data_IF_387600925444
#
_entry.id   IF_387600925444
#
_cell.length_a   1.000
_cell.length_b   1.000
_cell.length_c   1.000
_cell.angle_alpha   90.00
_cell.angle_beta   90.00
_cell.angle_gamma   90.00
#
_symmetry.space_group_name_H-M   'P 1'
#
loop_
_entity.id
_entity.type
_entity.pdbx_description
1 polymer ?
#
# COMPACT_ATOMS: atom_id res chain seq x y z
N UNK A 1 20.81 -55.35 -8.60
CA UNK A 1 19.46 -54.44 -9.43
C UNK A 1 18.75 -53.67 -8.12
N UNK A 2 18.93 -53.88 -7.10
CA UNK A 2 18.51 -52.57 -6.25
C UNK A 2 19.29 -51.66 -5.77
N UNK A 3 20.62 -50.97 -6.22
CA UNK A 3 21.28 -49.98 -5.81
C UNK A 3 20.93 -49.36 -7.04
N UNK A 4 20.30 -49.52 -8.63
CA UNK A 4 19.84 -48.50 -9.24
C UNK A 4 18.47 -47.52 -9.03
N UNK A 5 17.62 -48.19 -8.04
CA UNK A 5 16.38 -47.70 -7.66
C UNK A 5 16.88 -46.69 -6.48
N UNK A 6 17.77 -46.98 -6.02
CA UNK A 6 17.98 -45.99 -4.83
C UNK A 6 18.43 -44.41 -5.04
N UNK A 7 19.28 -44.21 -6.88
CA UNK A 7 19.67 -43.18 -7.20
C UNK A 7 18.58 -42.34 -8.02
N UNK A 8 17.43 -43.48 -8.66
CA UNK A 8 16.38 -42.40 -9.37
C UNK A 8 15.33 -41.94 -7.98
N UNK A 9 15.09 -42.91 -6.88
CA UNK A 9 14.20 -41.88 -6.23
C UNK A 9 15.17 -40.68 -5.46
N UNK A 10 16.30 -40.56 -5.01
CA UNK A 10 17.45 -39.51 -4.73
C UNK A 10 17.12 -38.58 -5.73
N UNK A 11 17.07 -38.60 -7.00
CA UNK A 11 16.74 -37.53 -8.08
C UNK A 11 15.53 -37.03 -7.99
N UNK A 12 14.37 -37.81 -7.57
CA UNK A 12 13.04 -37.39 -8.01
C UNK A 12 12.84 -36.15 -6.40
N UNK A 13 13.66 -36.88 -5.76
CA UNK A 13 13.55 -35.77 -4.51
C UNK A 13 13.63 -34.30 -4.53
N UNK A 14 14.88 -33.97 -5.58
CA UNK A 14 15.66 -32.63 -5.65
C UNK A 14 14.87 -31.93 -6.29
N UNK A 15 13.64 -32.31 -7.12
CA UNK A 15 13.08 -31.65 -8.15
C UNK A 15 11.90 -31.00 -7.44
N UNK A 16 11.63 -30.80 -6.25
CA UNK A 16 10.42 -30.51 -5.76
C UNK A 16 10.78 -29.02 -5.39
N UNK A 17 11.84 -29.00 -5.32
CA UNK A 17 12.46 -27.10 -4.49
C UNK A 17 11.70 -26.12 -5.87
N UNK A 18 10.22 -26.01 -6.11
CA UNK A 18 9.40 -25.29 -6.80
C UNK A 18 10.00 -24.09 -6.20
N UNK A 19 11.29 -23.66 -6.39
CA UNK A 19 11.35 -21.83 -5.99
C UNK A 19 9.62 -20.76 -5.82
N UNK A 20 9.60 -20.92 -4.57
CA UNK A 20 8.56 -19.87 -4.66
C UNK A 20 9.18 -18.44 -4.88
N UNK A 21 9.37 -17.69 -5.66
CA UNK A 21 9.65 -16.28 -5.93
C UNK A 21 8.55 -15.75 -5.37
N UNK A 22 8.84 -15.12 -4.09
CA UNK A 22 8.12 -14.44 -3.31
C UNK A 22 8.51 -12.96 -3.47
N UNK A 23 7.66 -12.65 -4.76
CA UNK A 23 8.68 -10.97 -4.91
C UNK A 23 7.95 -10.16 -3.85
N UNK A 24 9.28 -10.09 -3.37
CA UNK A 24 9.97 -8.78 -2.37
C UNK A 24 8.94 -7.61 -2.68
N UNK A 25 7.83 -6.97 -2.82
CA UNK A 25 7.50 -5.44 -2.21
C UNK A 25 8.61 -4.77 -2.45
N UNK A 26 8.87 -3.72 -3.30
CA UNK A 26 10.21 -2.91 -3.41
C UNK A 26 9.76 -1.87 -1.77
N UNK A 27 10.55 -2.06 -0.25
CA UNK A 27 10.10 -0.91 0.52
C UNK A 27 10.77 0.38 -0.14
N UNK A 28 11.03 1.00 0.40
CA UNK A 28 11.48 2.60 0.51
C UNK A 28 10.67 3.74 1.29
N UNK A 29 12.01 4.19 2.21
CA UNK A 29 11.44 5.23 2.98
C UNK A 29 12.20 6.29 2.81
N UNK A 30 10.96 7.53 2.99
CA UNK A 30 11.04 8.77 2.62
C UNK A 30 10.21 10.07 3.63
N UNK A 31 10.65 10.68 3.63
CA UNK A 31 10.29 11.65 4.28
C UNK A 31 8.74 12.73 3.77
N UNK A 32 7.76 12.83 4.18
CA UNK A 32 6.86 13.14 3.61
C UNK A 32 6.52 15.00 3.94
N UNK A 33 6.59 15.57 2.82
CA UNK A 33 7.19 17.18 2.75
C UNK A 33 5.87 18.08 2.02
N UNK A 34 4.97 17.21 1.97
CA UNK A 34 3.79 17.83 1.37
C UNK A 34 2.11 16.59 1.49
N UNK A 35 1.00 17.21 0.80
CA UNK A 35 -0.06 16.12 1.11
C UNK A 35 -1.01 16.63 -0.35
N UNK A 36 -1.15 16.37 -1.33
CA UNK A 36 -2.09 16.90 -2.29
C UNK A 36 -3.60 16.65 -1.72
N UNK A 37 -3.82 15.39 -1.47
CA UNK A 37 -5.35 15.12 -1.40
C UNK A 37 -5.77 13.86 -0.15
N UNK A 38 -6.41 13.26 -0.04
CA UNK A 38 -6.70 11.94 0.88
C UNK A 38 -6.07 10.95 0.34
N UNK A 39 -5.55 10.83 -0.83
CA UNK A 39 -4.75 9.78 -0.96
C UNK A 39 -3.79 9.56 -2.40
N UNK A 40 -3.37 11.16 -1.89
CA UNK A 40 -1.82 11.41 -2.66
C UNK A 40 -0.81 12.27 -1.98
N UNK A 41 0.92 11.74 -1.66
CA UNK A 41 1.38 12.70 -0.88
C UNK A 41 2.49 13.05 -1.71
N UNK A 42 3.58 13.74 -1.38
CA UNK A 42 4.59 13.76 -1.91
C UNK A 42 6.03 13.57 -0.45
N UNK A 43 6.67 12.82 -1.56
CA UNK A 43 7.96 12.28 -0.46
C UNK A 43 9.30 13.05 -1.05
N UNK A 44 10.04 12.95 0.24
CA UNK A 44 11.41 13.60 -0.04
C UNK A 44 12.67 12.58 0.52
N UNK A 45 13.38 11.84 -0.19
CA UNK A 45 14.36 11.21 -0.20
C UNK A 45 15.87 11.59 0.51
N UNK A 46 16.21 10.77 0.79
CA UNK A 46 17.70 11.29 1.74
C UNK A 46 18.50 12.13 0.65
N UNK A 47 18.54 11.53 -0.69
CA UNK A 47 19.06 12.16 -2.16
C UNK A 47 18.76 13.75 -2.62
N UNK A 48 17.97 14.05 -1.58
CA UNK A 48 17.04 15.46 -1.64
C UNK A 48 15.90 15.27 -2.89
N UNK A 49 15.88 14.06 -3.87
CA UNK A 49 14.67 13.99 -4.97
C UNK A 49 13.58 13.87 -4.43
N UNK A 50 12.04 14.66 -5.02
CA UNK A 50 10.95 14.46 -4.77
C UNK A 50 10.03 13.58 -5.99
N UNK A 51 9.44 13.05 -4.92
CA UNK A 51 7.82 12.05 -5.72
C UNK A 51 6.66 11.89 -5.36
N UNK A 52 5.45 12.08 -5.96
CA UNK A 52 4.70 11.66 -5.78
C UNK A 52 4.25 10.10 -5.58
N UNK A 53 3.50 10.02 -4.43
CA UNK A 53 3.18 9.14 -4.07
C UNK A 53 1.46 9.05 -4.04
N UNK A 54 0.85 7.70 -4.85
CA UNK A 54 -0.37 7.40 -4.96
C UNK A 54 -0.78 6.31 -3.73
N UNK A 55 -1.44 6.63 -3.15
CA UNK A 55 -2.13 4.97 -1.84
C UNK A 55 -2.74 4.54 -2.97
N UNK A 56 -2.54 3.26 -2.72
CA UNK A 56 -3.14 1.99 -3.58
C UNK A 56 -4.33 1.51 -2.93
N UNK A 57 -4.83 0.90 -3.45
CA UNK A 57 -6.42 0.40 -2.98
C UNK A 57 -7.50 0.86 -2.72
N UNK A 58 -7.15 2.32 -2.06
CA UNK A 58 -8.30 3.49 -2.18
C UNK A 58 -8.64 4.54 -2.85
N UNK A 59 -9.80 5.09 -2.81
CA UNK A 59 -9.57 6.31 -3.47
C UNK A 59 -10.72 7.44 -2.72
N UNK A 60 -10.35 8.89 -2.80
CA UNK A 60 -10.69 9.61 -1.77
C UNK A 60 -11.37 10.88 -2.45
N UNK A 61 -11.97 11.76 -1.43
CA UNK A 61 -12.39 12.88 -2.13
C UNK A 61 -11.54 13.95 -2.93
N UNK A 62 -11.55 14.24 -4.07
CA UNK A 62 -10.47 15.20 -4.54
C UNK A 62 -10.99 16.60 -3.70
N UNK A 63 -9.05 17.67 -3.94
CA UNK A 63 -10.07 18.89 -3.53
C UNK A 63 -11.04 19.28 -4.30
N UNK A 64 -11.88 20.15 -3.37
CA UNK A 64 -13.09 20.83 -4.21
C UNK A 64 -14.64 20.00 -4.09
N UNK A 65 -14.31 18.64 -4.20
CA UNK A 65 -15.31 17.63 -3.63
C UNK A 65 -15.49 18.10 -2.17
N UNK A 66 -16.82 17.46 -2.03
CA UNK A 66 -17.37 17.19 -0.76
C UNK A 66 -16.78 16.51 0.06
N UNK A 67 -16.31 16.80 1.54
CA UNK A 67 -15.36 15.80 2.24
C UNK A 67 -13.99 16.22 1.51
N UNK A 68 -13.39 16.28 0.45
CA UNK A 68 -12.52 16.48 -0.09
C UNK A 68 -10.73 17.12 0.99
N UNK A 69 -11.19 18.22 1.41
CA UNK A 69 -10.75 19.40 2.53
C UNK A 69 -9.84 18.12 3.47
N UNK A 70 -11.28 17.69 4.27
CA UNK A 70 -11.35 16.97 5.14
C UNK A 70 -10.29 15.71 5.34
N UNK A 71 -10.81 14.78 4.20
CA UNK A 71 -9.46 13.92 3.98
C UNK A 71 -8.32 14.33 3.75
N UNK A 72 -7.99 15.19 3.05
CA UNK A 72 -6.53 15.92 2.58
C UNK A 72 -5.94 16.08 4.18
N UNK A 73 -6.92 16.88 5.52
CA UNK A 73 -6.41 17.53 6.47
C UNK A 73 -6.09 15.94 7.51
N UNK A 74 -7.33 14.90 6.98
CA UNK A 74 -6.68 14.05 7.93
C UNK A 74 -5.67 12.80 7.40
N UNK A 75 -5.40 12.86 6.52
CA UNK A 75 -3.83 12.15 6.08
C UNK A 75 -2.49 13.00 6.12
N UNK A 76 -2.87 15.01 5.96
CA UNK A 76 -1.59 15.47 6.50
C UNK A 76 -1.65 15.23 8.28
N UNK A 77 -2.59 15.19 9.09
CA UNK A 77 -2.32 14.78 10.16
C UNK A 77 -1.32 13.55 10.38
N UNK A 78 -1.91 12.64 9.73
CA UNK A 78 -0.98 11.28 10.38
C UNK A 78 0.46 11.69 9.46
N UNK A 79 0.39 12.09 8.54
CA UNK A 79 2.15 11.35 7.79
C UNK A 79 2.63 13.18 7.56
N UNK A 80 2.20 13.98 7.89
CA UNK A 80 2.99 15.34 7.28
C UNK A 80 4.16 15.80 7.96
N UNK A 81 5.27 15.76 7.67
CA UNK A 81 6.60 15.83 8.19
C UNK A 81 6.65 14.66 9.64
N UNK A 82 6.41 13.14 8.72
CA UNK A 82 7.11 12.35 9.26
C UNK A 82 7.61 11.41 8.50
N UNK A 83 8.52 10.33 8.93
CA UNK A 83 9.27 8.97 7.93
C UNK A 83 8.39 8.33 8.01
N UNK A 84 8.29 7.75 6.46
CA UNK A 84 7.49 6.86 6.04
C UNK A 84 7.90 5.88 5.36
N UNK A 85 7.44 4.52 5.49
CA UNK A 85 7.92 3.62 5.04
C UNK A 85 6.64 3.14 3.72
N UNK A 86 7.40 3.09 2.65
CA UNK A 86 6.16 2.73 1.08
C UNK A 86 6.60 1.10 0.62
N UNK A 87 5.50 0.59 0.69
CA UNK A 87 5.45 -0.59 0.10
C UNK A 87 4.87 -0.32 -1.22
N UNK A 88 5.92 -0.66 -2.22
CA UNK A 88 5.81 0.09 -3.72
C UNK A 88 5.59 -0.96 -4.37
N UNK A 89 3.88 -1.11 -5.32
CA UNK A 89 3.54 -1.99 -6.14
C UNK A 89 4.08 -1.55 -7.44
N UNK A 90 4.25 -0.51 -8.20
CA UNK A 90 4.47 0.02 -8.97
C UNK A 90 4.16 1.73 -9.51
N UNK A 91 3.98 1.89 -10.64
CA UNK A 91 3.72 3.42 -11.13
C UNK A 91 2.69 3.73 -11.81
N UNK A 92 1.84 4.47 -11.61
CA UNK A 92 0.46 4.64 -12.50
C UNK A 92 1.04 5.67 -13.91
N UNK A 93 -0.06 5.95 -14.41
CA UNK A 93 -0.11 6.33 -15.98
C UNK A 93 0.93 8.38 -15.55
N UNK A 94 0.45 8.79 -14.58
CA UNK A 94 1.13 9.44 -14.37
C UNK A 94 2.18 9.74 -13.34
N UNK A 95 3.12 8.76 -13.92
CA UNK A 95 3.91 8.24 -13.04
C UNK A 95 4.50 8.72 -11.74
N UNK A 96 3.18 9.00 -10.89
CA UNK A 96 3.35 8.58 -9.16
C UNK A 96 3.78 6.92 -8.43
N UNK A 97 4.23 6.91 -7.90
CA UNK A 97 4.78 5.98 -7.04
C UNK A 97 3.29 4.75 -6.55
N UNK A 98 2.47 4.16 -7.38
CA UNK A 98 1.64 3.13 -6.41
C UNK A 98 2.42 2.49 -5.15
N UNK A 99 1.87 2.55 -3.40
CA UNK A 99 2.33 2.53 -2.44
C UNK A 99 1.15 2.34 -1.60
N UNK A 100 1.66 1.37 -0.57
CA UNK A 100 0.99 1.31 0.75
C UNK A 100 2.08 2.39 1.62
N UNK A 101 1.04 3.26 2.79
CA UNK A 101 2.26 3.80 3.35
C UNK A 101 1.98 3.52 4.76
N UNK A 102 3.23 3.07 5.40
CA UNK A 102 3.31 2.81 6.86
C UNK A 102 4.17 3.77 7.97
N UNK A 103 3.47 3.92 8.76
CA UNK A 103 3.85 4.74 9.58
C UNK A 103 3.92 4.02 10.98
N UNK A 104 4.99 3.37 11.27
CA UNK A 104 5.33 2.61 12.59
C UNK A 104 4.62 1.42 12.29
N UNK A 105 4.63 0.89 11.35
CA UNK A 105 4.08 -0.10 10.91
C UNK A 105 2.49 -0.59 10.63
N UNK A 106 1.72 0.72 10.97
CA UNK A 106 0.88 1.33 10.87
C UNK A 106 -0.10 1.51 8.90
N UNK A 107 -0.68 0.78 8.82
CA UNK A 107 -1.17 0.53 7.62
C UNK A 107 -2.04 1.78 7.12
N UNK A 108 -0.91 3.26 7.53
CA UNK A 108 -2.04 4.78 6.81
C UNK A 108 -3.02 4.62 5.34
N UNK A 109 -3.06 3.79 4.04
CA UNK A 109 -4.27 3.44 3.41
C UNK A 109 -5.39 2.53 3.82
N UNK A 110 -5.30 1.87 5.14
CA UNK A 110 -6.06 1.31 5.81
C UNK A 110 -7.03 1.97 6.92
N UNK A 111 -6.11 3.16 7.48
CA UNK A 111 -6.47 4.09 8.31
C UNK A 111 -7.25 4.99 7.87
N UNK A 112 -7.30 5.33 6.76
CA UNK A 112 -8.32 6.41 5.74
C UNK A 112 -9.72 5.75 5.57
N UNK A 113 -9.54 4.76 5.10
CA UNK A 113 -10.90 3.88 4.72
C UNK A 113 -11.47 3.56 6.29
N UNK A 114 -10.93 3.25 7.54
CA UNK A 114 -11.47 2.76 8.76
C UNK A 114 -11.99 3.98 9.53
N UNK A 115 -11.51 5.24 9.14
CA UNK A 115 -11.94 6.65 9.36
C UNK A 115 -13.14 7.23 8.55
N UNK A 116 -13.35 6.60 7.46
CA UNK A 116 -14.60 7.08 6.71
C UNK A 116 -13.93 8.34 5.36
N UNK A 117 -12.82 8.18 5.97
CA UNK A 117 -12.05 9.55 4.95
C UNK A 117 -11.77 9.25 3.29
N UNK A 118 -11.77 7.74 3.25
CA UNK A 118 -11.13 6.87 1.61
C UNK A 118 -11.90 5.80 1.72
N UNK A 119 -12.80 5.81 0.59
CA UNK A 119 -13.49 4.11 0.11
C UNK A 119 -12.38 3.29 -0.22
N UNK A 120 -12.68 2.32 -0.60
CA UNK A 120 -11.91 0.77 -1.65
C UNK A 120 -12.24 1.37 -2.68
N UNK A 121 -10.85 0.97 -3.39
CA UNK A 121 -11.19 1.05 -5.17
C UNK A 121 -11.10 -0.37 -5.22
N UNK A 122 -12.73 -0.86 -5.60
CA UNK A 122 -12.54 -1.92 -6.04
C UNK A 122 -11.83 -2.98 -7.38
N UNK A 123 -11.65 -2.03 -8.15
CA UNK A 123 -10.99 -2.75 -9.31
C UNK A 123 -9.32 -2.90 -8.73
N UNK A 124 -8.91 -2.64 -8.08
CA UNK A 124 -7.41 -2.26 -7.76
C UNK A 124 -7.14 -3.07 -6.34
N UNK A 125 -8.30 -2.96 -5.54
CA UNK A 125 -7.73 -3.69 -3.98
C UNK A 125 -8.33 -5.41 -4.07
N UNK A 126 -7.10 -5.70 -3.42
CA UNK A 126 -6.80 -7.46 -3.20
C UNK A 126 -6.90 -7.76 -1.78
N UNK A 127 -6.25 -6.71 -1.03
CA UNK A 127 -6.56 -6.96 0.49
C UNK A 127 -8.00 -7.15 0.92
N UNK A 128 -8.60 -8.02 1.65
CA UNK A 128 -10.21 -7.91 2.33
C UNK A 128 -10.23 -7.33 3.31
N UNK A 129 -9.09 -6.97 3.91
CA UNK A 129 -9.30 -5.84 5.21
C UNK A 129 -9.80 -4.65 5.22
N UNK A 130 -9.47 -3.83 3.84
CA UNK A 130 -10.13 -2.72 3.15
C UNK A 130 -11.18 -2.87 2.95
N UNK A 131 -12.17 -3.99 2.42
CA UNK A 131 -13.66 -4.28 2.67
C UNK A 131 -14.08 -3.83 3.62
N UNK A 132 -13.43 -5.06 4.65
CA UNK A 132 -13.72 -4.86 5.89
C UNK A 132 -14.23 -3.70 6.78
N UNK A 133 -12.91 -3.02 6.91
CA UNK A 133 -13.05 -1.27 7.37
C UNK A 133 -14.01 -0.73 6.93
N UNK A 134 -13.99 -0.48 4.98
CA UNK A 134 -14.96 -0.03 4.59
C UNK A 134 -16.42 -0.23 5.01
N UNK A 135 -16.96 -1.51 5.45
CA UNK A 135 -17.87 -2.15 5.80
C UNK A 135 -18.64 -1.35 6.91
N UNK A 136 -17.63 -1.83 8.11
CA UNK A 136 -17.43 -1.32 9.59
C UNK A 136 -17.53 0.53 9.71
N UNK A 137 -16.77 1.20 8.76
CA UNK A 137 -17.13 3.03 8.88
C UNK A 137 -18.12 3.46 8.26
N UNK A 138 -18.99 2.74 7.50
CA UNK A 138 -20.17 2.85 6.94
C UNK A 138 -21.63 2.41 7.82
N UNK A 139 -21.34 0.96 8.49
CA UNK A 139 -22.38 0.57 9.41
C UNK A 139 -22.32 1.89 10.72
N UNK A 140 -21.24 2.66 10.92
CA UNK A 140 -20.71 3.42 12.00
C UNK A 140 -21.12 4.89 11.60
N UNK A 141 -21.71 4.92 10.49
CA UNK A 141 -21.85 6.20 9.93
C UNK A 141 -20.27 7.07 9.76
N UNK A 142 -19.47 6.72 9.77
CA UNK A 142 -17.65 7.31 10.11
C UNK A 142 -17.66 8.47 8.67
N UNK A 143 -17.51 9.50 8.59
CA UNK A 143 -16.87 10.28 7.53
C UNK A 143 -18.14 10.81 6.88
#
# INVERSE_FOLDING_TARGET
MIKNAFLFLALILTALWTQFSISAERQVECWVVGVSDGDTLTCLLPTKKQFKVRLQEIDAPEKGQPFGKKAKQYLSLLVFKQNVTLSVSGYDRYQRILATVYLQEQNINLEMVKNGMAWVYPQFAKNPLYFQAQDFAQQQKIG
#
